data_IF_532251158942
#
_entry.id   IF_532251158942
#
_cell.length_a   1.000
_cell.length_b   1.000
_cell.length_c   1.000
_cell.angle_alpha   90.00
_cell.angle_beta   90.00
_cell.angle_gamma   90.00
#
_symmetry.space_group_name_H-M   'P 1'
#
loop_
_entity.id
_entity.type
_entity.pdbx_description
1 polymer ?
#
# COMPACT_ATOMS: atom_id res chain seq x y z
N UNK A 1 -64.09 -26.51 17.88
CA UNK A 1 -62.74 -26.75 17.95
C UNK A 1 -62.26 -27.95 16.64
N UNK A 2 -61.17 -26.90 16.80
CA UNK A 2 -60.30 -26.93 15.21
C UNK A 2 -59.32 -25.56 14.73
N UNK A 3 -59.16 -25.27 15.27
CA UNK A 3 -57.98 -24.14 14.61
C UNK A 3 -56.47 -24.59 15.37
N UNK A 4 -55.78 -25.73 15.07
CA UNK A 4 -54.38 -25.83 14.86
C UNK A 4 -53.71 -25.99 13.68
N UNK A 5 -52.39 -25.40 13.72
CA UNK A 5 -51.68 -26.09 12.49
C UNK A 5 -51.42 -24.93 11.76
N UNK A 6 -51.00 -23.94 11.29
CA UNK A 6 -50.46 -23.05 10.64
C UNK A 6 -49.43 -21.88 10.95
N UNK A 7 -48.27 -22.23 11.58
CA UNK A 7 -47.21 -21.21 12.05
C UNK A 7 -45.21 -21.79 12.06
N UNK A 8 -45.30 -22.84 10.94
CA UNK A 8 -44.06 -23.29 11.07
C UNK A 8 -43.76 -23.38 9.17
N UNK A 9 -42.92 -22.30 8.39
CA UNK A 9 -42.80 -22.60 6.77
C UNK A 9 -42.71 -21.04 6.38
N UNK A 10 -41.69 -20.55 7.18
CA UNK A 10 -40.73 -19.50 6.77
C UNK A 10 -39.28 -19.80 7.53
N UNK A 11 -38.68 -20.46 7.45
CA UNK A 11 -37.36 -20.79 8.14
C UNK A 11 -37.21 -21.56 6.84
N UNK A 12 -37.23 -20.43 5.54
CA UNK A 12 -36.77 -21.08 3.99
C UNK A 12 -35.55 -20.36 3.83
N UNK A 13 -34.43 -21.13 4.52
CA UNK A 13 -32.83 -21.17 3.65
C UNK A 13 -32.86 -19.84 3.03
N UNK A 14 -32.24 -19.07 4.29
CA UNK A 14 -31.16 -17.84 3.72
C UNK A 14 -30.17 -18.56 4.00
N UNK A 15 -29.87 -19.53 3.65
CA UNK A 15 -28.33 -20.15 2.96
C UNK A 15 -27.96 -19.05 2.04
N UNK A 16 -27.75 -18.02 2.86
CA UNK A 16 -26.98 -16.86 2.03
C UNK A 16 -25.35 -17.75 1.83
N UNK A 17 -24.87 -17.75 0.78
CA UNK A 17 -23.91 -17.67 0.19
C UNK A 17 -23.13 -16.84 0.79
N UNK A 18 -22.34 -17.38 1.70
CA UNK A 18 -21.01 -16.76 2.57
C UNK A 18 -20.18 -16.00 1.42
N UNK A 19 -20.33 -14.91 1.75
CA UNK A 19 -19.41 -14.49 0.44
C UNK A 19 -17.89 -15.73 0.94
N UNK A 20 -17.33 -15.52 -0.54
CA UNK A 20 -16.35 -15.95 -0.20
C UNK A 20 -14.83 -15.39 0.36
N UNK A 21 -14.86 -16.21 1.93
CA UNK A 21 -14.25 -15.27 2.81
C UNK A 21 -13.26 -14.59 2.49
N UNK A 22 -13.07 -13.24 2.26
CA UNK A 22 -11.82 -12.39 2.21
C UNK A 22 -10.62 -13.00 2.65
N UNK A 23 -9.72 -12.94 1.97
CA UNK A 23 -8.87 -14.25 2.06
C UNK A 23 -7.05 -13.03 2.29
N UNK A 24 -6.83 -12.79 3.74
CA UNK A 24 -6.22 -11.90 3.59
C UNK A 24 -4.70 -13.06 3.96
N UNK A 25 -3.54 -12.43 3.43
CA UNK A 25 -2.13 -13.95 3.90
C UNK A 25 -1.40 -12.76 4.44
N UNK A 26 -0.93 -11.64 4.03
CA UNK A 26 -0.25 -10.81 5.58
C UNK A 26 -0.63 -9.05 5.69
N UNK A 27 -0.23 -8.86 7.21
CA UNK A 27 -0.75 -7.59 7.94
C UNK A 27 -0.16 -7.14 8.71
N UNK A 28 0.30 -5.81 8.41
CA UNK A 28 1.36 -4.91 9.21
C UNK A 28 0.18 -3.51 9.27
N UNK A 29 0.09 -3.43 10.47
CA UNK A 29 -0.63 -2.37 11.14
C UNK A 29 0.14 -1.59 12.28
N UNK A 30 1.50 -1.78 11.74
CA UNK A 30 2.87 -0.85 12.81
C UNK A 30 2.28 -0.77 14.50
N UNK A 31 1.70 -2.09 15.33
CA UNK A 31 1.33 -2.19 16.44
C UNK A 31 2.87 -2.66 17.67
N UNK A 32 3.42 -1.23 17.01
CA UNK A 32 4.53 -0.83 18.09
C UNK A 32 4.13 -0.18 19.28
N UNK A 33 5.28 -0.13 20.38
CA UNK A 33 4.73 1.00 20.73
C UNK A 33 5.60 2.56 20.37
N UNK A 34 5.06 3.59 20.61
CA UNK A 34 5.15 4.78 20.20
C UNK A 34 6.87 4.87 20.46
N UNK A 35 7.64 5.76 19.18
CA UNK A 35 8.86 5.58 19.43
C UNK A 35 10.01 4.71 19.13
N UNK A 36 9.27 3.48 19.02
CA UNK A 36 9.89 1.89 19.09
C UNK A 36 10.72 2.12 17.58
N UNK A 37 12.45 2.18 17.11
CA UNK A 37 12.59 1.41 15.87
C UNK A 37 11.92 -0.02 15.28
N UNK A 38 11.97 -0.08 14.69
CA UNK A 38 11.41 -1.09 14.15
C UNK A 38 12.20 -1.80 13.33
N UNK A 39 12.80 -3.68 13.02
CA UNK A 39 13.74 -4.31 12.51
C UNK A 39 14.54 -4.06 13.54
N UNK A 40 14.72 -4.25 14.78
CA UNK A 40 16.24 -4.29 15.92
C UNK A 40 16.22 -5.89 15.82
N UNK A 41 15.80 -6.40 15.47
CA UNK A 41 16.00 -8.02 15.81
C UNK A 41 15.04 -8.89 16.44
N UNK A 42 15.49 -10.78 16.58
CA UNK A 42 14.05 -11.31 16.11
C UNK A 42 13.30 -11.45 17.61
N UNK A 43 11.73 -11.58 16.66
CA UNK A 43 10.70 -11.26 17.70
C UNK A 43 10.28 -10.37 18.17
N UNK A 44 10.81 -9.05 17.45
CA UNK A 44 10.62 -7.51 17.90
C UNK A 44 8.89 -7.37 16.97
N UNK A 45 8.95 -7.51 15.59
CA UNK A 45 7.88 -7.07 15.17
C UNK A 45 6.82 -7.70 14.56
N UNK A 46 5.82 -6.79 14.70
CA UNK A 46 4.72 -7.37 14.66
C UNK A 46 4.18 -8.29 13.25
N UNK A 47 2.58 -7.84 13.35
CA UNK A 47 1.59 -8.14 11.80
C UNK A 47 1.97 -9.71 11.79
N UNK A 48 0.77 -10.34 10.88
CA UNK A 48 0.66 -11.49 10.35
C UNK A 48 1.33 -11.68 9.10
N UNK A 49 1.33 -13.09 8.48
CA UNK A 49 2.30 -13.51 7.36
C UNK A 49 3.13 -13.04 6.34
N UNK A 50 4.07 -12.98 7.07
CA UNK A 50 5.71 -12.50 7.48
C UNK A 50 6.44 -13.17 7.83
N UNK A 51 7.67 -13.88 6.35
CA UNK A 51 8.38 -14.92 7.33
C UNK A 51 9.79 -14.65 7.85
N UNK A 52 10.00 -13.02 7.88
CA UNK A 52 10.98 -12.63 8.66
C UNK A 52 10.30 -11.20 9.30
N UNK A 53 11.26 -10.37 10.19
CA UNK A 53 10.98 -9.30 10.74
C UNK A 53 11.35 -8.27 9.39
N UNK A 54 10.98 -6.96 9.57
CA UNK A 54 11.49 -5.69 9.18
C UNK A 54 13.10 -5.59 8.72
N UNK A 55 13.64 -5.83 7.71
CA UNK A 55 15.17 -6.09 7.34
C UNK A 55 15.32 -5.14 6.76
N UNK A 56 16.66 -4.13 7.19
CA UNK A 56 17.12 -2.79 6.77
C UNK A 56 18.01 -3.50 5.60
N UNK A 57 18.40 -2.45 4.51
CA UNK A 57 18.98 -2.71 3.40
C UNK A 57 20.95 -2.42 4.17
N UNK A 58 21.24 -3.70 3.68
CA UNK A 58 22.59 -3.48 4.08
C UNK A 58 23.58 -2.66 3.67
N UNK A 59 23.01 -2.27 2.16
CA UNK A 59 24.35 -1.44 1.20
C UNK A 59 23.73 -0.11 1.18
N UNK A 60 22.84 0.42 1.43
CA UNK A 60 21.93 1.75 1.67
C UNK A 60 21.16 2.24 2.66
N UNK A 61 20.85 1.49 3.44
CA UNK A 61 19.41 1.61 4.60
C UNK A 61 20.45 2.15 5.79
N UNK A 62 19.94 3.48 6.22
CA UNK A 62 20.64 3.76 7.51
C UNK A 62 20.23 3.14 8.50
N UNK A 63 20.60 2.66 9.50
CA UNK A 63 19.82 2.24 10.84
C UNK A 63 18.84 3.05 11.59
N UNK A 64 17.67 2.46 12.52
CA UNK A 64 17.12 3.48 12.78
C UNK A 64 16.26 3.89 12.12
N UNK A 65 16.06 4.02 10.88
CA UNK A 65 15.55 4.43 9.58
C UNK A 65 13.89 4.07 10.21
N UNK A 66 13.65 3.09 10.35
CA UNK A 66 12.23 2.83 10.26
C UNK A 66 12.01 2.67 11.50
N UNK A 67 10.45 3.97 12.18
CA UNK A 67 9.79 3.40 13.70
C UNK A 67 8.98 3.62 13.59
N UNK A 68 8.07 2.74 14.98
CA UNK A 68 6.81 3.04 15.03
C UNK A 68 6.43 4.96 15.61
N UNK A 69 5.31 5.47 15.09
CA UNK A 69 4.92 6.93 15.72
C UNK A 69 3.61 6.80 16.15
N UNK A 70 3.16 7.19 17.32
CA UNK A 70 2.08 7.18 17.91
C UNK A 70 1.08 7.67 16.88
N UNK A 71 -0.13 7.12 16.66
CA UNK A 71 -1.45 7.60 16.41
C UNK A 71 -1.57 6.46 14.78
N UNK A 72 -2.67 6.50 14.20
CA UNK A 72 -2.74 5.81 13.30
C UNK A 72 -3.17 6.82 11.90
N UNK A 73 -3.06 6.45 11.23
CA UNK A 73 -3.73 7.36 9.59
C UNK A 73 -4.87 6.59 9.35
N UNK A 74 -5.77 7.30 8.94
CA UNK A 74 -6.99 6.95 8.85
C UNK A 74 -8.12 7.44 7.12
N UNK A 75 -8.41 6.56 6.70
CA UNK A 75 -8.90 6.70 5.60
C UNK A 75 -10.21 6.44 5.37
N UNK A 76 -11.50 7.71 4.83
CA UNK A 76 -12.26 7.50 4.63
C UNK A 76 -13.06 7.85 3.80
N UNK A 77 -13.21 6.91 2.67
CA UNK A 77 -13.87 7.36 1.11
C UNK A 77 -15.20 8.79 0.81
N UNK A 78 -15.27 8.90 -0.16
CA UNK A 78 -15.99 9.95 -0.74
C UNK A 78 -18.05 9.69 0.14
N UNK A 79 -18.42 8.10 -0.21
CA UNK A 79 -19.41 7.35 0.66
C UNK A 79 -19.47 7.35 1.80
N UNK A 80 -18.45 7.75 2.81
CA UNK A 80 -18.11 8.29 4.06
C UNK A 80 -18.08 6.52 4.71
N UNK A 81 -17.42 5.90 4.14
CA UNK A 81 -17.00 4.47 4.67
C UNK A 81 -16.06 4.88 5.27
N UNK A 82 -15.03 3.81 6.67
CA UNK A 82 -14.25 4.50 7.07
C UNK A 82 -13.11 3.37 6.83
N UNK A 83 -12.39 2.41 5.89
CA UNK A 83 -11.18 1.51 6.62
C UNK A 83 -10.81 1.39 7.98
N UNK A 84 -11.39 0.12 8.32
CA UNK A 84 -10.53 -0.61 9.49
C UNK A 84 -9.36 -0.23 9.39
N UNK A 85 -8.56 0.13 10.35
CA UNK A 85 -7.33 0.49 10.93
C UNK A 85 -7.30 0.40 12.28
N UNK A 86 -6.43 -0.07 12.80
CA UNK A 86 -5.62 -0.30 14.19
C UNK A 86 -3.94 0.04 14.60
N UNK A 87 -3.43 0.27 15.75
CA UNK A 87 -2.38 0.28 15.91
C UNK A 87 -1.46 1.77 15.72
N UNK A 88 -0.61 2.14 15.31
CA UNK A 88 0.24 3.23 15.06
C UNK A 88 0.86 2.76 13.70
N UNK A 89 1.57 3.61 13.13
CA UNK A 89 1.98 4.06 11.55
C UNK A 89 3.98 3.96 12.20
N UNK A 90 4.12 3.74 10.86
CA UNK A 90 5.64 3.42 10.42
C UNK A 90 6.10 4.79 9.72
N UNK A 91 7.32 5.44 10.24
CA UNK A 91 7.45 6.31 9.95
C UNK A 91 8.83 6.02 9.00
N UNK A 92 8.89 6.00 8.15
CA UNK A 92 10.55 5.87 7.54
C UNK A 92 10.81 7.09 7.05
N UNK A 93 12.52 7.59 7.72
CA UNK A 93 13.32 8.97 7.67
C UNK A 93 14.24 8.29 8.28
N UNK A 94 15.32 9.01 8.15
CA UNK A 94 16.93 9.38 8.45
C UNK A 94 16.81 9.36 9.98
N UNK A 95 16.08 8.98 10.73
CA UNK A 95 16.41 9.02 12.65
C UNK A 95 15.90 10.49 12.79
N UNK A 96 15.34 10.94 12.48
CA UNK A 96 14.53 12.49 12.95
C UNK A 96 15.40 13.62 13.18
N UNK A 97 14.67 13.96 11.49
CA UNK A 97 14.75 15.96 11.84
C UNK A 97 16.02 16.87 11.84
N UNK A 98 17.38 15.71 12.08
CA UNK A 98 18.65 16.54 12.14
C UNK A 98 18.90 16.65 10.57
N UNK A 99 18.72 18.23 10.72
CA UNK A 99 19.17 18.85 9.43
C UNK A 99 19.82 18.30 8.34
N UNK A 100 20.01 17.26 7.71
CA UNK A 100 21.34 16.66 6.84
C UNK A 100 21.68 17.80 6.30
N UNK A 101 22.55 18.76 6.52
CA UNK A 101 23.12 19.80 6.11
C UNK A 101 24.51 19.52 5.24
N UNK A 102 24.94 18.30 5.80
CA UNK A 102 26.03 17.68 4.98
C UNK A 102 26.02 16.99 3.52
N UNK A 103 24.54 16.90 2.94
CA UNK A 103 24.37 16.80 2.07
C UNK A 103 24.56 14.86 1.65
N UNK A 104 24.64 14.01 2.64
CA UNK A 104 25.15 12.26 2.86
C UNK A 104 23.80 11.65 1.87
N UNK A 105 24.30 10.85 0.98
CA UNK A 105 23.37 9.99 0.34
C UNK A 105 22.48 9.46 1.49
N UNK A 106 21.84 9.39 2.57
CA UNK A 106 20.85 8.85 3.41
C UNK A 106 19.70 8.06 2.79
N UNK A 107 19.75 7.06 2.78
CA UNK A 107 18.12 6.94 2.62
C UNK A 107 17.94 5.64 3.58
N UNK A 108 16.55 5.58 4.21
CA UNK A 108 15.79 4.63 4.61
C UNK A 108 15.33 3.70 3.51
N UNK A 109 15.46 2.17 3.80
CA UNK A 109 15.31 1.32 2.93
C UNK A 109 14.92 0.03 3.66
N UNK A 110 14.00 -0.52 3.71
CA UNK A 110 13.24 -1.67 4.31
C UNK A 110 12.63 -2.29 3.76
N UNK A 111 12.48 -3.86 4.16
CA UNK A 111 11.70 -5.24 3.06
C UNK A 111 11.64 -5.61 4.67
N UNK A 112 10.67 -6.55 3.75
CA UNK A 112 9.38 -7.78 4.68
C UNK A 112 8.83 -8.81 3.91
N UNK A 113 9.90 -9.86 4.08
CA UNK A 113 9.33 -11.56 2.84
C UNK A 113 7.53 -11.65 3.50
N UNK A 114 6.55 -12.28 2.75
CA UNK A 114 5.93 -12.60 2.86
C UNK A 114 5.86 -14.28 3.21
N UNK A 115 4.94 -14.47 4.53
CA UNK A 115 5.01 -16.47 4.37
C UNK A 115 4.12 -16.72 3.83
N UNK A 116 4.57 -17.63 2.69
CA UNK A 116 3.48 -18.29 1.35
C UNK A 116 3.83 -19.77 1.79
N UNK A 117 4.14 -20.56 3.42
CA UNK A 117 4.73 -21.73 3.81
C UNK A 117 2.75 -22.25 3.84
N UNK A 118 1.93 -21.30 4.04
CA UNK A 118 0.38 -22.28 4.56
C UNK A 118 -0.04 -22.33 3.09
N UNK A 119 0.62 -21.92 1.70
CA UNK A 119 -0.01 -21.70 0.41
C UNK A 119 0.53 -23.16 -0.25
N UNK A 120 1.97 -23.80 0.41
CA UNK A 120 2.69 -24.71 -0.35
C UNK A 120 3.30 -23.75 -1.46
N UNK A 121 3.59 -22.11 -1.49
CA UNK A 121 4.52 -21.35 -2.58
C UNK A 121 5.30 -21.03 -2.34
N UNK A 122 6.27 -20.48 -3.21
CA UNK A 122 7.82 -19.65 -3.27
C UNK A 122 7.48 -18.35 -3.15
N UNK A 123 5.86 -17.74 -4.01
CA UNK A 123 5.77 -16.64 -4.56
C UNK A 123 4.68 -16.24 -4.49
N UNK A 124 3.65 -15.20 -5.13
CA UNK A 124 2.23 -15.24 -5.22
C UNK A 124 1.59 -15.24 -6.73
N UNK A 125 2.85 -15.65 -7.72
CA UNK A 125 2.35 -16.23 -8.94
C UNK A 125 2.21 -17.78 -8.93
N UNK A 126 2.89 -18.43 -8.43
CA UNK A 126 2.43 -19.57 -7.33
C UNK A 126 1.02 -19.82 -6.62
N UNK A 127 0.50 -18.70 -5.65
CA UNK A 127 -0.56 -19.07 -5.05
C UNK A 127 -1.46 -18.75 -6.06
N UNK A 128 -1.45 -17.78 -7.12
CA UNK A 128 -2.96 -17.10 -7.64
C UNK A 128 -2.94 -17.67 -9.32
N UNK A 129 -1.83 -18.59 -9.75
CA UNK A 129 -1.62 -19.11 -10.70
C UNK A 129 -1.64 -17.96 -12.19
N UNK A 130 -1.06 -18.21 -12.87
CA UNK A 130 -1.36 -17.19 -14.19
C UNK A 130 -2.71 -16.59 -14.60
N UNK A 131 -2.67 -15.48 -14.47
CA UNK A 131 -4.09 -14.60 -15.04
C UNK A 131 -4.94 -14.50 -13.53
N UNK A 132 -4.30 -15.20 -12.58
CA UNK A 132 -4.64 -14.57 -11.00
C UNK A 132 -4.58 -13.50 -10.99
N UNK A 133 -5.06 -12.70 -9.55
CA UNK A 133 -4.92 -11.80 -9.28
C UNK A 133 -4.68 -11.62 -7.77
N UNK A 134 -3.83 -11.00 -7.04
CA UNK A 134 -3.81 -10.35 -5.98
C UNK A 134 -3.46 -9.18 -5.31
N UNK A 135 -3.99 -8.67 -4.43
CA UNK A 135 -4.36 -7.12 -3.75
C UNK A 135 -3.32 -7.16 -2.91
N UNK A 136 -2.63 -5.64 -2.71
CA UNK A 136 -2.25 -4.89 -2.15
C UNK A 136 -2.71 -3.75 -1.30
N UNK A 137 -2.98 -3.16 -0.22
CA UNK A 137 -3.07 -1.95 0.06
C UNK A 137 -2.26 -1.30 1.51
N UNK A 138 -2.00 -0.38 1.60
CA UNK A 138 -1.66 0.29 2.38
C UNK A 138 -2.14 2.32 2.61
N UNK A 139 -1.76 2.46 3.55
CA UNK A 139 -1.85 4.21 3.68
C UNK A 139 -0.88 4.76 3.98
N UNK A 140 -0.62 5.44 2.50
CA UNK A 140 0.92 6.58 2.81
C UNK A 140 0.74 7.91 2.66
N UNK A 141 1.16 8.32 3.81
CA UNK A 141 1.51 9.64 4.20
C UNK A 141 3.13 10.38 3.63
N UNK A 142 3.46 11.37 2.82
CA UNK A 142 4.32 12.13 2.37
C UNK A 142 4.56 12.69 3.79
N UNK A 143 5.86 12.72 4.30
CA UNK A 143 5.84 13.76 4.97
C UNK A 143 7.27 14.34 5.18
N UNK A 144 8.29 15.44 5.72
CA UNK A 144 9.20 15.94 5.92
C UNK A 144 8.98 18.06 5.59
N UNK A 145 10.51 18.22 5.78
CA UNK A 145 10.37 19.67 5.97
C UNK A 145 10.17 20.43 4.95
N UNK A 146 9.71 21.53 4.97
CA UNK A 146 9.97 22.54 4.13
C UNK A 146 11.64 22.72 3.52
N UNK A 147 11.82 22.49 2.13
CA UNK A 147 13.41 22.20 2.27
C UNK A 147 13.80 23.70 1.30
N UNK A 148 14.39 24.63 2.12
CA UNK A 148 14.61 25.88 1.61
C UNK A 148 15.63 25.87 0.33
N UNK A 149 15.30 25.78 -0.93
CA UNK A 149 15.99 25.44 -2.33
C UNK A 149 16.83 26.73 -2.22
N UNK A 150 17.82 26.63 -2.79
CA UNK A 150 18.77 28.13 -2.89
C UNK A 150 18.76 27.50 -4.58
N UNK A 151 17.82 28.51 -5.13
CA UNK A 151 17.31 28.18 -6.29
C UNK A 151 18.87 29.57 -6.74
N UNK A 152 19.76 29.44 -7.68
CA UNK A 152 20.60 30.35 -8.36
C UNK A 152 19.52 30.71 -9.89
N UNK A 153 18.79 31.80 -8.97
CA UNK A 153 17.94 32.69 -9.95
C UNK A 153 18.69 33.36 -10.91
N UNK A 154 19.78 33.75 -10.73
CA UNK A 154 20.34 34.49 -12.41
C UNK A 154 21.87 34.09 -12.61
N UNK A 155 22.45 32.95 -12.36
CA UNK A 155 23.42 31.81 -12.77
C UNK A 155 24.65 32.71 -12.62
N UNK A 156 24.79 33.21 -11.33
CA UNK A 156 25.99 34.48 -11.25
C UNK A 156 26.92 33.87 -10.32
N UNK A 157 26.77 32.45 -9.35
CA UNK A 157 27.70 31.97 -8.67
C UNK A 157 27.79 32.58 -6.72
N UNK A 158 27.20 33.02 -6.94
CA UNK A 158 26.70 34.02 -5.93
C UNK A 158 25.48 33.18 -5.09
N UNK A 159 25.14 33.36 -3.90
CA UNK A 159 24.49 32.51 -2.49
C UNK A 159 23.19 33.36 -3.16
N UNK A 160 21.92 32.92 -3.64
CA UNK A 160 20.67 33.69 -3.90
C UNK A 160 19.64 33.18 -2.94
N UNK A 161 18.88 33.62 -3.08
CA UNK A 161 17.63 34.03 -1.94
C UNK A 161 17.01 32.72 -1.60
N UNK A 162 17.17 32.36 -0.37
CA UNK A 162 16.45 31.15 0.47
C UNK A 162 15.01 31.63 0.05
N UNK A 163 14.23 30.78 -1.01
CA UNK A 163 12.83 30.46 -0.90
C UNK A 163 12.38 29.20 -0.46
N UNK A 164 11.87 29.55 0.84
CA UNK A 164 10.74 28.48 1.74
C UNK A 164 9.72 28.09 1.09
N UNK A 165 10.10 27.15 0.01
CA UNK A 165 9.14 25.84 -0.70
C UNK A 165 8.81 24.82 0.40
N UNK A 166 7.53 24.83 0.24
CA UNK A 166 7.55 22.87 0.61
C UNK A 166 8.63 22.21 0.00
N UNK A 167 9.13 21.60 0.61
CA UNK A 167 9.81 20.79 -0.23
C UNK A 167 9.02 19.75 -1.22
N UNK A 168 8.63 20.31 -2.06
CA UNK A 168 7.62 19.78 -3.00
C UNK A 168 8.16 18.45 -3.97
N UNK A 169 9.68 18.46 -3.51
CA UNK A 169 10.77 17.18 -4.41
C UNK A 169 11.39 16.29 -3.62
N UNK A 170 11.47 15.77 -2.76
CA UNK A 170 11.72 15.19 -1.44
C UNK A 170 12.04 13.79 -2.57
N UNK A 171 13.24 13.32 -3.08
CA UNK A 171 13.24 12.20 -4.12
C UNK A 171 13.03 10.70 -2.87
N UNK A 172 12.95 10.02 -3.73
CA UNK A 172 12.85 8.47 -3.50
C UNK A 172 11.97 8.41 -2.33
N UNK A 173 10.57 8.19 -2.43
CA UNK A 173 9.28 8.14 -1.49
C UNK A 173 8.49 7.17 -2.29
N UNK A 174 8.81 6.14 -1.93
CA UNK A 174 8.22 4.75 -2.79
C UNK A 174 7.63 3.38 -1.69
N UNK A 175 6.68 2.96 -2.34
CA UNK A 175 6.61 1.08 -1.59
C UNK A 175 6.91 0.44 -2.67
N UNK A 176 7.63 -0.46 -2.68
CA UNK A 176 7.96 -1.32 -3.52
C UNK A 176 7.69 -3.05 -3.74
N UNK A 177 7.45 -3.70 -4.83
CA UNK A 177 7.39 -4.78 -4.81
C UNK A 177 8.36 -5.63 -5.15
N UNK A 178 8.81 -6.30 -4.44
CA UNK A 178 10.03 -7.10 -4.42
C UNK A 178 9.86 -8.79 -4.84
N UNK A 179 11.33 -9.20 -5.51
CA UNK A 179 11.56 -10.57 -5.94
C UNK A 179 12.72 -11.26 -5.47
N UNK A 180 12.44 -12.25 -5.15
CA UNK A 180 14.06 -12.80 -4.52
C UNK A 180 14.56 -12.79 -2.80
N UNK A 181 13.38 -12.48 -2.34
CA UNK A 181 13.49 -12.77 -0.80
C UNK A 181 15.00 -11.63 0.09
N UNK A 182 14.90 -10.44 -1.06
CA UNK A 182 15.55 -9.53 -0.42
C UNK A 182 15.43 -7.67 -1.35
N UNK A 183 15.86 -7.53 -1.18
CA UNK A 183 15.33 -5.32 -1.73
C UNK A 183 15.82 -5.55 -3.30
N UNK A 184 15.47 -6.82 -4.23
CA UNK A 184 15.08 -5.96 -5.41
C UNK A 184 13.86 -5.57 -6.04
N UNK A 185 14.06 -4.20 -6.20
CA UNK A 185 13.10 -3.69 -6.41
C UNK A 185 12.33 -3.85 -8.19
N UNK A 186 11.31 -4.51 -7.66
CA UNK A 186 10.68 -4.75 -9.27
C UNK A 186 9.63 -3.41 -9.80
N UNK A 187 8.51 -3.80 -8.81
CA UNK A 187 7.70 -2.22 -9.53
C UNK A 187 8.11 -1.34 -7.93
N UNK A 188 7.96 0.25 -8.40
CA UNK A 188 7.80 0.83 -7.47
C UNK A 188 6.80 1.76 -7.29
N UNK A 189 5.92 1.90 -6.57
CA UNK A 189 4.47 3.21 -6.36
C UNK A 189 5.18 3.94 -5.31
N UNK A 190 5.23 5.24 -6.14
CA UNK A 190 5.30 6.64 -5.27
C UNK A 190 6.32 7.86 -5.87
N UNK A 191 7.27 8.06 -5.65
CA UNK A 191 7.81 8.63 -6.48
C UNK A 191 9.55 8.52 -6.05
N UNK A 192 9.79 7.49 -7.07
CA UNK A 192 11.10 6.92 -7.36
C UNK A 192 12.06 7.75 -7.55
N UNK A 193 11.66 8.77 -8.36
CA UNK A 193 12.43 9.69 -9.40
C UNK A 193 13.24 10.76 -8.70
N UNK A 194 14.14 11.55 -9.54
CA UNK A 194 14.69 12.63 -9.21
C UNK A 194 13.82 13.87 -9.84
N UNK A 195 13.20 13.74 -10.24
CA UNK A 195 12.26 14.56 -11.06
C UNK A 195 11.34 15.63 -9.71
N UNK A 196 11.40 16.47 -9.98
CA UNK A 196 10.07 17.70 -9.35
C UNK A 196 8.94 17.48 -9.72
N UNK A 197 8.30 16.21 -9.83
CA UNK A 197 6.98 16.36 -9.88
C UNK A 197 6.29 15.47 -8.79
N UNK A 198 5.50 16.11 -8.04
CA UNK A 198 4.92 15.70 -6.86
C UNK A 198 3.07 14.85 -7.16
N UNK A 199 4.05 13.96 -7.98
CA UNK A 199 2.77 12.74 -8.28
C UNK A 199 3.33 11.50 -8.39
N UNK A 200 2.22 10.82 -8.09
CA UNK A 200 2.19 8.79 -7.95
C UNK A 200 2.68 8.70 -9.12
N UNK A 201 3.11 7.80 -9.26
CA UNK A 201 4.58 7.38 -10.30
C UNK A 201 4.30 5.50 -10.07
N UNK A 202 4.04 4.70 -11.26
CA UNK A 202 4.09 3.51 -11.27
C UNK A 202 5.20 2.93 -12.55
N UNK A 203 6.67 2.54 -11.57
CA UNK A 203 7.47 1.93 -12.12
C UNK A 203 7.90 0.74 -12.40
N UNK A 204 8.14 0.42 -13.55
CA UNK A 204 9.02 -1.01 -12.99
C UNK A 204 10.63 -1.09 -13.18
N UNK A 205 11.26 -1.68 -12.30
CA UNK A 205 12.89 -1.62 -12.64
C UNK A 205 13.66 -1.25 -13.90
N UNK A 206 14.56 -0.45 -13.71
CA UNK A 206 15.12 -0.33 -14.63
C UNK A 206 14.08 0.57 -15.94
N UNK A 207 13.20 0.59 -15.67
CA UNK A 207 11.94 1.41 -16.49
C UNK A 207 12.39 3.01 -16.76
N UNK A 208 12.28 3.91 -17.72
CA UNK A 208 12.39 5.16 -17.62
C UNK A 208 11.16 5.60 -16.72
N UNK A 209 11.80 6.73 -15.96
CA UNK A 209 10.72 6.82 -14.70
C UNK A 209 9.50 7.66 -15.03
N UNK A 210 8.96 7.88 -16.26
CA UNK A 210 7.45 7.96 -16.46
C UNK A 210 6.59 7.71 -16.97
N UNK A 211 7.08 6.41 -16.90
CA UNK A 211 6.04 5.44 -17.94
C UNK A 211 5.15 5.35 -17.28
N UNK A 212 3.69 5.57 -16.42
CA UNK A 212 2.94 5.69 -15.50
C UNK A 212 2.79 6.55 -14.54
N UNK A 213 2.36 7.57 -14.89
CA UNK A 213 2.21 8.13 -13.99
C UNK A 213 0.67 8.85 -13.84
N UNK A 214 0.11 9.12 -12.28
CA UNK A 214 -1.31 10.03 -12.36
C UNK A 214 -1.41 11.14 -12.25
N UNK A 215 -2.90 11.55 -12.33
CA UNK A 215 -3.18 12.91 -11.98
C UNK A 215 -3.09 13.36 -11.05
N UNK A 216 -3.76 12.26 -9.68
CA UNK A 216 -3.37 12.52 -8.61
C UNK A 216 -1.59 12.97 -7.88
N UNK A 217 -1.47 14.02 -7.31
CA UNK A 217 -0.56 14.96 -6.76
C UNK A 217 -0.35 13.73 -5.30
N UNK A 218 0.85 13.74 -4.97
CA UNK A 218 2.09 13.29 -4.14
C UNK A 218 1.79 14.35 -2.78
N UNK A 219 0.24 14.67 -2.58
CA UNK A 219 0.04 15.51 -1.77
C UNK A 219 0.46 15.76 -0.24
N UNK A 220 0.89 16.25 0.54
CA UNK A 220 1.00 16.24 2.39
C UNK A 220 -0.03 15.81 2.85
N UNK A 221 -1.08 14.84 1.95
CA UNK A 221 -2.18 14.79 2.81
C UNK A 221 -1.69 12.94 2.42
N UNK A 222 -2.56 12.24 3.62
CA UNK A 222 -2.28 10.51 3.75
C UNK A 222 -3.78 10.45 2.07
N UNK A 223 -3.09 9.51 1.81
CA UNK A 223 -3.59 8.74 0.74
C UNK A 223 -3.79 7.08 0.45
N UNK A 224 -4.84 6.35 0.51
CA UNK A 224 -5.33 5.21 0.54
C UNK A 224 -4.68 4.70 -0.73
N UNK A 225 -3.88 3.52 -0.84
CA UNK A 225 -3.40 3.06 -2.37
C UNK A 225 -3.61 1.57 -2.17
N UNK A 226 -4.82 1.26 -3.02
CA UNK A 226 -4.86 -0.19 -3.63
C UNK A 226 -3.84 -0.67 -4.59
N UNK A 227 -3.15 -1.74 -4.60
CA UNK A 227 -2.65 -2.12 -5.42
C UNK A 227 -3.31 -3.71 -6.13
N UNK A 228 -3.15 -3.80 -7.60
CA UNK A 228 -3.74 -5.17 -7.98
C UNK A 228 -2.44 -5.75 -8.95
N UNK A 229 -1.80 -6.99 -8.32
CA UNK A 229 -1.01 -7.68 -9.26
C UNK A 229 -1.62 -8.63 -10.26
N UNK A 230 -1.89 -8.89 -11.35
CA UNK A 230 -2.13 -10.07 -12.17
C UNK A 230 -1.21 -10.74 -12.50
N UNK A 231 -1.00 -11.58 -12.46
CA UNK A 231 0.33 -12.73 -12.76
C UNK A 231 0.29 -13.02 -14.30
N UNK A 232 1.27 -12.51 -15.09
CA UNK A 232 1.52 -13.25 -16.44
C UNK A 232 1.81 -14.44 -16.76
N UNK A 233 1.84 -14.46 -17.96
CA UNK A 233 3.20 -15.52 -18.60
C UNK A 233 3.95 -15.15 -19.18
N UNK A 234 4.99 -15.24 -18.21
CA UNK A 234 6.52 -15.26 -19.00
C UNK A 234 6.74 -16.20 -19.76
N UNK A 235 6.58 -16.73 -20.08
CA UNK A 235 7.37 -17.69 -20.73
C UNK A 235 7.38 -16.64 -22.51
N UNK A 236 8.67 -16.04 -22.87
CA UNK A 236 8.79 -15.39 -23.89
C UNK A 236 8.28 -16.21 -25.14
N UNK A 237 8.59 -17.61 -24.83
CA UNK A 237 8.54 -18.07 -26.96
C UNK A 237 6.80 -18.96 -26.44
N UNK A 238 6.42 -18.29 -25.21
CA UNK A 238 4.69 -19.03 -25.72
C UNK A 238 3.75 -18.14 -26.09
N UNK A 239 2.82 -18.84 -26.99
CA UNK A 239 2.43 -17.74 -28.33
C UNK A 239 0.99 -16.80 -27.32
N UNK A 240 0.84 -17.32 -25.85
CA UNK A 240 0.30 -16.49 -24.94
C UNK A 240 0.70 -15.82 -23.97
N UNK A 241 2.00 -15.64 -24.06
CA UNK A 241 3.06 -14.67 -23.59
C UNK A 241 2.50 -13.23 -23.45
N UNK A 242 2.29 -12.94 -21.55
CA UNK A 242 1.64 -11.86 -21.21
C UNK A 242 2.33 -11.48 -19.94
N UNK A 243 3.40 -10.31 -20.09
CA UNK A 243 4.10 -9.70 -18.83
C UNK A 243 2.95 -9.65 -17.33
N UNK A 244 3.50 -9.53 -16.26
CA UNK A 244 2.59 -9.62 -15.03
C UNK A 244 1.92 -7.76 -14.97
N UNK A 245 0.55 -7.82 -14.82
CA UNK A 245 -0.06 -6.23 -14.64
C UNK A 245 -0.21 -6.14 -13.63
N UNK A 246 0.27 -4.38 -13.12
CA UNK A 246 0.53 -3.71 -11.72
C UNK A 246 -1.23 -2.49 -12.52
N UNK A 247 -1.66 -2.56 -11.25
CA UNK A 247 -3.14 -1.51 -11.55
C UNK A 247 -3.14 -1.19 -9.98
N UNK A 248 -2.97 0.20 -10.13
CA UNK A 248 -2.88 1.28 -8.79
C UNK A 248 -4.37 2.29 -8.90
N UNK A 249 -4.91 1.78 -7.30
CA UNK A 249 -5.97 2.99 -7.63
C UNK A 249 -5.55 4.02 -6.06
N UNK A 250 -6.14 5.23 -6.24
CA UNK A 250 -5.85 5.98 -5.04
C UNK A 250 -6.88 6.65 -4.55
N UNK A 251 -7.21 6.30 -3.43
CA UNK A 251 -8.48 7.04 -2.86
C UNK A 251 -9.60 5.92 -2.78
N UNK A 252 -9.54 4.76 -3.41
CA UNK A 252 -10.09 4.29 -4.05
C UNK A 252 -11.97 4.22 -2.76
N UNK A 253 -12.82 3.96 -3.72
CA UNK A 253 -14.24 3.33 -3.11
C UNK A 253 -13.96 2.20 -2.05
N UNK A 254 -14.16 2.24 -0.83
CA UNK A 254 -14.46 0.79 -0.51
C UNK A 254 -14.76 -0.53 -0.55
N UNK A 255 -16.41 0.13 -1.26
CA UNK A 255 -17.05 -1.56 -1.43
C UNK A 255 -16.89 -2.82 -1.88
N UNK A 256 -15.95 -1.92 -3.26
CA UNK A 256 -15.53 -3.48 -3.57
C UNK A 256 -14.59 -3.07 -5.18
N UNK A 257 -13.58 -3.34 -5.99
CA UNK A 257 -13.10 -3.47 -7.15
C UNK A 257 -14.06 -2.79 -8.45
N UNK A 258 -15.30 -2.97 -8.84
CA UNK A 258 -16.19 -3.19 -9.67
C UNK A 258 -16.67 -1.48 -9.92
N UNK A 259 -16.71 -1.02 -8.02
CA UNK A 259 -17.23 0.71 -8.30
C UNK A 259 -16.21 1.23 -8.35
N UNK A 260 -15.18 0.93 -8.36
CA UNK A 260 -14.03 2.08 -8.65
C UNK A 260 -13.54 2.40 -9.89
N UNK A 261 -14.31 1.76 -10.72
CA UNK A 261 -14.06 2.04 -12.26
C UNK A 261 -12.68 1.92 -12.94
N UNK A 262 -11.52 2.65 -13.24
CA UNK A 262 -10.82 2.40 -13.66
C UNK A 262 -9.84 2.69 -12.87
N UNK A 263 -8.22 1.87 -12.78
CA UNK A 263 -6.80 2.00 -12.26
C UNK A 263 -6.78 3.76 -12.63
N UNK A 264 -6.09 4.50 -11.76
CA UNK A 264 -5.05 5.92 -11.62
C UNK A 264 -4.24 5.52 -12.55
N UNK A 265 -3.57 4.35 -12.46
CA UNK A 265 -2.55 3.94 -12.98
C UNK A 265 -2.24 2.63 -13.18
N UNK A 266 -1.59 2.33 -14.36
CA UNK A 266 -2.02 0.74 -15.01
C UNK A 266 -0.65 0.33 -15.78
N UNK A 267 -0.26 -0.59 -15.49
CA UNK A 267 1.84 -0.67 -16.45
C UNK A 267 2.00 -2.62 -16.43
N UNK A 268 2.16 -2.83 -17.37
CA UNK A 268 3.00 -4.13 -17.97
C UNK A 268 4.36 -3.75 -17.39
N UNK A 269 4.46 -4.97 -16.52
CA UNK A 269 6.16 -5.32 -16.32
C UNK A 269 7.05 -5.60 -16.66
N UNK A 270 8.28 -4.72 -17.15
CA UNK A 270 8.75 -4.79 -17.84
C UNK A 270 10.29 -4.37 -18.03
N UNK A 271 11.49 -4.86 -17.86
CA UNK A 271 12.77 -4.33 -17.88
C UNK A 271 12.92 -3.64 -19.12
N UNK A 272 13.78 -2.67 -19.44
CA UNK A 272 13.75 -1.26 -20.54
C UNK A 272 12.93 -1.66 -21.57
N UNK A 273 11.97 -2.37 -21.17
CA UNK A 273 10.42 -2.00 -21.99
C UNK A 273 10.80 -3.50 -22.98
N UNK A 274 11.55 -4.25 -22.38
CA UNK A 274 11.61 -5.16 -23.79
C UNK A 274 11.99 -6.60 -23.25
N UNK A 275 12.12 -6.79 -21.94
CA UNK A 275 12.41 -8.35 -21.43
C UNK A 275 11.26 -8.46 -20.19
N UNK A 276 10.59 -9.50 -20.32
CA UNK A 276 9.61 -9.72 -18.65
C UNK A 276 9.77 -10.06 -17.97
N UNK A 277 9.94 -8.93 -16.59
CA UNK A 277 10.50 -9.28 -15.21
C UNK A 277 9.12 -10.09 -14.60
N UNK A 278 10.14 -10.80 -14.18
CA UNK A 278 9.04 -12.07 -13.20
C UNK A 278 8.74 -10.88 -12.17
N UNK A 279 7.53 -10.24 -11.54
CA UNK A 279 7.10 -10.03 -10.32
C UNK A 279 7.23 -11.21 -9.40
N UNK A 280 7.07 -12.22 -9.46
CA UNK A 280 6.71 -13.38 -8.49
C UNK A 280 7.25 -12.98 -7.14
N UNK A 281 6.03 -12.04 -6.73
CA UNK A 281 5.89 -11.15 -5.47
C UNK A 281 6.45 -12.13 -4.19
N UNK A 282 7.61 -12.02 -3.60
CA UNK A 282 7.98 -12.31 -2.09
C UNK A 282 7.98 -11.73 -1.21
N UNK A 283 7.65 -10.38 -1.15
CA UNK A 283 7.85 -9.07 -0.18
C UNK A 283 7.63 -8.00 -0.76
N UNK A 284 7.39 -7.07 0.48
CA UNK A 284 7.28 -5.51 0.24
C UNK A 284 8.26 -4.72 0.76
N UNK A 285 8.73 -3.89 0.15
CA UNK A 285 9.95 -2.71 0.74
C UNK A 285 8.95 -0.94 0.62
N UNK A 286 9.30 -0.47 2.01
CA UNK A 286 9.33 1.33 2.42
C UNK A 286 10.25 1.55 1.96
N UNK A 287 10.45 2.46 1.24
CA UNK A 287 12.14 3.70 1.10
C UNK A 287 11.23 4.66 1.13
N UNK A 288 12.54 6.19 1.90
CA UNK A 288 12.46 7.37 1.92
C UNK A 288 13.95 7.68 2.09
N UNK A 289 14.58 8.65 0.88
CA UNK A 289 15.92 8.94 0.89
C UNK A 289 16.13 9.89 0.01
N UNK A 290 17.46 10.16 -0.11
CA UNK A 290 17.86 11.61 -1.62
C UNK A 290 18.63 10.32 -2.32
N UNK A 291 18.88 8.65 -2.64
CA UNK A 291 19.57 8.32 -3.73
C UNK A 291 20.99 9.03 -3.98
N UNK A 292 22.07 9.19 -3.19
CA UNK A 292 22.89 10.33 -3.12
C UNK A 292 22.95 11.45 -4.23
N UNK A 293 21.69 11.86 -4.10
CA UNK A 293 21.42 13.36 -4.31
C UNK A 293 21.89 13.97 -3.69
N UNK A 294 22.23 15.50 -3.56
CA UNK A 294 22.60 17.00 -2.87
C UNK A 294 21.14 17.51 -1.90
N UNK A 295 20.12 16.52 -1.93
CA UNK A 295 18.50 17.38 -1.39
C UNK A 295 18.55 16.64 -0.19
N UNK A 296 17.70 17.36 0.54
CA UNK A 296 16.93 16.71 1.40
C UNK A 296 16.05 15.44 1.36
N UNK A 297 16.45 13.96 2.05
CA UNK A 297 16.24 12.73 1.85
C UNK A 297 14.30 13.06 2.21
N UNK A 298 13.44 12.65 1.39
CA UNK A 298 11.92 12.28 1.57
C UNK A 298 12.06 11.47 3.24
N UNK A 299 10.54 11.51 3.32
CA UNK A 299 10.21 11.04 4.93
C UNK A 299 8.54 10.49 4.12
N UNK A 300 8.56 9.10 4.67
CA UNK A 300 7.12 8.67 4.26
C UNK A 300 6.42 7.89 5.69
N UNK A 301 5.53 8.29 5.75
CA UNK A 301 4.75 7.35 6.34
C UNK A 301 3.89 6.15 5.71
N UNK A 302 4.21 4.89 6.14
CA UNK A 302 3.11 3.69 6.40
C UNK A 302 2.64 3.49 7.16
N UNK A 303 1.03 3.27 6.95
CA UNK A 303 0.09 2.46 7.65
C UNK A 303 -0.74 1.35 7.11
N UNK A 304 -1.32 0.15 8.13
CA UNK A 304 -2.14 -0.65 7.07
C UNK A 304 -1.94 -1.55 5.88
N UNK A 305 -0.55 -2.07 6.06
CA UNK A 305 0.08 -2.44 4.58
C UNK A 305 -0.95 -3.85 5.20
N UNK A 306 -1.67 -4.28 4.19
CA UNK A 306 -2.65 -5.58 3.76
C UNK A 306 -2.21 -6.39 2.36
N UNK A 307 -1.87 -7.48 2.39
CA UNK A 307 -1.79 -8.50 1.35
C UNK A 307 -2.69 -9.59 1.18
N UNK A 308 -3.49 -9.57 0.38
CA UNK A 308 -4.83 -10.47 0.27
C UNK A 308 -4.98 -10.80 -1.25
N UNK A 309 -6.04 -11.61 -1.64
CA UNK A 309 -6.38 -12.68 -2.61
C UNK A 309 -7.68 -11.55 -3.56
N UNK A 310 -8.40 -10.88 -2.76
CA UNK A 310 -9.69 -10.38 -3.10
C UNK A 310 -9.35 -8.72 -2.35
N UNK A 311 -10.26 -8.02 -3.28
CA UNK A 311 -10.82 -6.28 -2.82
C UNK A 311 -10.90 -6.40 -1.36
N UNK A 312 -12.11 -6.90 -0.85
CA UNK A 312 -12.52 -7.10 0.43
C UNK A 312 -11.39 -7.12 1.50
N UNK A 313 -10.15 -7.91 1.42
CA UNK A 313 -9.39 -8.45 2.16
C UNK A 313 -8.53 -7.43 2.58
N UNK A 314 -8.49 -6.55 1.71
CA UNK A 314 -7.36 -5.12 1.53
C UNK A 314 -8.47 -3.89 1.73
N UNK A 315 -9.49 -4.13 1.49
CA UNK A 315 -10.32 -2.60 2.11
C UNK A 315 -11.09 -2.60 2.90
N UNK A 316 -11.15 -3.81 4.02
CA UNK A 316 -11.72 -3.59 4.83
C UNK A 316 -12.53 -2.66 5.94
N UNK A 317 -13.76 -2.15 5.67
CA UNK A 317 -14.33 -1.02 6.06
C UNK A 317 -16.03 -1.37 6.91
N UNK A 318 -15.73 -0.69 7.60
CA UNK A 318 -17.09 -0.80 8.91
C UNK A 318 -18.49 0.08 7.78
N UNK A 319 -18.69 -0.56 7.90
CA UNK A 319 -20.47 -0.47 6.41
C UNK A 319 -21.40 0.25 7.80
N UNK A 320 -21.88 1.48 7.17
CA UNK A 320 -22.58 2.40 7.83
C UNK A 320 -23.56 1.39 8.55
N UNK A 321 -23.65 2.29 9.80
CA UNK A 321 -24.90 1.58 10.64
C UNK A 321 -26.18 1.86 10.47
N UNK A 322 -26.49 2.85 9.56
CA UNK A 322 -28.13 2.85 8.63
C UNK A 322 -28.55 1.66 8.60
N UNK A 323 -27.82 0.68 7.42
CA UNK A 323 -28.72 -0.74 6.63
C UNK A 323 -28.67 -1.56 7.90
N UNK A 324 -28.20 -2.02 8.54
CA UNK A 324 -28.20 -2.67 9.91
C UNK A 324 -29.76 -2.16 10.44
N UNK A 325 -29.44 -1.12 11.51
CA UNK A 325 -30.30 -0.10 11.99
C UNK A 325 -31.63 0.07 11.39
N UNK A 326 -31.87 -0.02 9.88
CA UNK A 326 -33.43 -0.07 8.84
C UNK A 326 -33.40 -1.10 9.29
N UNK A 327 -33.12 -2.56 8.70
CA UNK A 327 -33.10 -3.82 8.61
C UNK A 327 -33.85 -4.26 9.77
N UNK A 328 -33.33 -3.94 11.10
CA UNK A 328 -34.08 -4.44 12.19
C UNK A 328 -35.17 -3.22 12.41
N UNK A 329 -35.07 -1.98 12.50
CA UNK A 329 -36.79 -1.31 12.31
C UNK A 329 -37.61 -2.20 11.85
N UNK A 330 -37.72 -2.13 10.52
CA UNK A 330 -38.41 -3.51 9.86
C UNK A 330 -38.97 -4.15 10.03
N UNK A 331 -37.88 -5.35 10.30
CA UNK A 331 -37.99 -6.43 10.87
C UNK A 331 -39.18 -5.99 12.46
N UNK A 332 -38.72 -5.69 13.36
CA UNK A 332 -39.70 -4.76 14.79
C UNK A 332 -40.94 -4.52 13.95
N UNK A 333 -41.06 -3.57 13.24
CA UNK A 333 -42.15 -3.11 12.55
C UNK A 333 -42.75 -4.18 12.05
N UNK A 334 -42.53 -5.10 11.34
CA UNK A 334 -43.47 -6.03 10.94
C UNK A 334 -43.58 -7.13 11.66
N UNK A 335 -43.00 -7.56 13.22
CA UNK A 335 -43.52 -8.20 14.05
C UNK A 335 -44.06 -7.60 15.16
N UNK A 336 -44.43 -6.43 14.78
CA UNK A 336 -45.17 -5.82 16.26
C UNK A 336 -46.72 -5.56 15.52
N UNK A 337 -46.63 -5.55 13.94
CA UNK A 337 -48.22 -5.66 13.14
C UNK A 337 -48.88 -6.41 13.01
N UNK A 338 -48.39 -8.24 13.69
CA UNK A 338 -49.08 -9.37 13.09
C UNK A 338 -49.83 -9.40 14.83
N UNK A 339 -49.53 -8.66 15.81
CA UNK A 339 -50.22 -8.91 16.92
C UNK A 339 -51.27 -8.02 18.10
N UNK A 340 -52.00 -6.90 16.92
CA UNK A 340 -53.41 -6.47 16.25
C UNK A 340 -54.23 -6.51 15.25
#
# INVERSE_FOLDING_TARGET
MKIATTCFGVIAVALMALPAGAELISYEGFQYADGTDIGLGPGSDGGSGWSNEWTRNGSNGDPNSLRAVGGGLSYTDTMGRTLVTSGNYGLVDFNGLNDDRDGGGRNAQWYRNMDLSGYGAANMTEVVGVGGSYYISFIGERRGFHDPLVVDTDNDGGGDQTQYHPNVYARNAHFTLLNGGGLGEVAQIGNPSNKTTDRWTLRAKNAAVDDAVSDERFSYNQQFVVVKVTAGNLDINDVNFIPDLVEVWLNPDLSSEGLNGAPDMSKFILDNGVDPIDLAQTGVGLLAGSEGGNRRGAVMAFDEIRVGLDWESVTPNVPEPTSLALLSLCGLGLATRRRG
#
